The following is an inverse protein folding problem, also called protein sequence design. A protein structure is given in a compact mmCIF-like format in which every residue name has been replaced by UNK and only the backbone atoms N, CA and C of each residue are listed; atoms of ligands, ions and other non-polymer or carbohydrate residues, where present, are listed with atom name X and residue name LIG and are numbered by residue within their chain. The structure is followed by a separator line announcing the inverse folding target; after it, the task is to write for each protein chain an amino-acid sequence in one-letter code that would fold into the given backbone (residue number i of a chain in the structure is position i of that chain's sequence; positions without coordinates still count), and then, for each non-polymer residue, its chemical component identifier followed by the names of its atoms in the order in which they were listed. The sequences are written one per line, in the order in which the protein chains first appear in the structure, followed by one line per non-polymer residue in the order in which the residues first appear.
data_IF_140212415963
#
_entry.id   IF_140212415963
#
_cell.length_a   1.000
_cell.length_b   1.000
_cell.length_c   1.000
_cell.angle_alpha   90.00
_cell.angle_beta   90.00
_cell.angle_gamma   90.00
#
_symmetry.space_group_name_H-M   'P 1'
#
loop_
_entity.id
_entity.type
_entity.pdbx_description
1 polymer ?
#
# COMPACT_ATOMS: atom_id res chain seq x y z
N UNK A 1 -0.14 12.11 10.34
CA UNK A 1 0.85 11.54 9.53
C UNK A 1 0.96 11.46 8.11
N UNK A 2 2.47 10.93 7.59
CA UNK A 2 2.36 10.58 5.99
C UNK A 2 2.22 8.99 6.13
N UNK A 3 2.22 9.02 4.84
CA UNK A 3 2.10 7.43 4.26
C UNK A 3 2.65 7.44 2.91
N UNK A 4 3.25 6.57 2.44
CA UNK A 4 3.89 6.40 1.13
C UNK A 4 3.60 5.01 0.80
N UNK A 5 3.06 4.71 -0.37
CA UNK A 5 2.82 3.24 -0.89
C UNK A 5 3.81 3.17 -2.43
N UNK A 6 4.54 2.44 -2.17
CA UNK A 6 5.17 2.01 -3.33
C UNK A 6 4.45 0.98 -3.93
N UNK A 7 3.89 0.89 -5.26
CA UNK A 7 3.64 -0.31 -5.96
C UNK A 7 4.69 -0.66 -7.44
N UNK A 8 5.10 -2.02 -7.01
CA UNK A 8 5.95 -2.58 -7.99
C UNK A 8 5.17 -3.77 -8.88
N UNK A 9 4.58 -3.41 -10.04
CA UNK A 9 3.59 -3.89 -10.87
C UNK A 9 3.86 -4.68 -11.96
N UNK A 10 3.34 -6.01 -11.89
CA UNK A 10 4.39 -6.94 -13.19
C UNK A 10 2.54 -7.60 -14.08
N UNK A 11 3.36 -8.55 -14.51
CA UNK A 11 1.66 -9.01 -15.73
C UNK A 11 0.90 -10.11 -14.51
N UNK A 12 1.93 -10.63 -13.35
CA UNK A 12 1.42 -11.79 -12.27
C UNK A 12 1.35 -11.03 -10.79
N UNK A 13 1.51 -9.93 -10.67
CA UNK A 13 1.52 -9.18 -9.14
C UNK A 13 1.43 -8.38 -9.25
N UNK A 14 1.80 -7.05 -8.12
CA UNK A 14 1.73 -6.05 -7.40
C UNK A 14 2.21 -6.16 -6.41
N UNK A 15 3.75 -6.34 -5.90
CA UNK A 15 4.51 -5.62 -5.31
C UNK A 15 3.97 -4.55 -4.48
N UNK A 16 4.12 -4.52 -2.84
CA UNK A 16 3.90 -3.26 -2.41
C UNK A 16 4.55 -3.01 -0.98
N UNK A 17 5.03 -2.10 -0.95
CA UNK A 17 6.20 -1.71 0.50
C UNK A 17 5.38 0.04 0.96
N UNK A 18 4.68 -0.27 2.33
CA UNK A 18 4.39 1.04 2.91
C UNK A 18 5.50 1.49 3.47
N UNK A 19 5.40 2.56 3.70
CA UNK A 19 6.90 3.53 4.14
C UNK A 19 6.07 5.08 5.19
N UNK A 20 6.57 4.97 6.14
CA UNK A 20 5.95 6.14 7.05
C UNK A 20 6.69 7.52 6.47
N UNK A 21 6.79 8.61 7.47
CA UNK A 21 6.96 9.97 6.90
C UNK A 21 8.52 10.05 7.14
N UNK A 22 9.04 9.39 7.55
CA UNK A 22 10.47 8.93 8.26
C UNK A 22 11.20 7.75 7.25
N UNK A 23 10.71 7.36 6.30
CA UNK A 23 11.07 6.06 5.38
C UNK A 23 11.55 5.26 6.34
N UNK A 24 10.74 5.01 7.30
CA UNK A 24 10.52 3.45 8.07
C UNK A 24 9.80 2.53 7.00
N UNK A 25 10.15 1.43 6.81
CA UNK A 25 9.51 0.79 6.69
C UNK A 25 7.84 -0.27 7.62
N UNK A 26 7.10 0.17 7.42
CA UNK A 26 5.95 -0.14 7.78
C UNK A 26 5.07 -1.75 7.31
N UNK A 27 5.37 -1.81 6.61
CA UNK A 27 4.25 -3.13 5.52
C UNK A 27 4.93 -3.54 4.11
N UNK A 28 4.69 -5.05 4.21
CA UNK A 28 5.55 -5.38 2.49
C UNK A 28 4.74 -6.35 2.45
N UNK A 29 4.07 -6.56 1.43
CA UNK A 29 3.35 -7.75 0.63
C UNK A 29 3.06 -7.61 -1.10
N UNK A 30 2.36 -8.87 -1.73
CA UNK A 30 2.23 -8.88 -2.89
C UNK A 30 0.46 -9.34 -2.67
N UNK A 31 0.07 -8.89 -4.26
CA UNK A 31 -1.28 -9.46 -4.31
C UNK A 31 -1.37 -10.05 -5.79
N UNK A 32 -2.16 -10.30 -6.38
CA UNK A 32 -2.43 -10.38 -7.78
C UNK A 32 -2.47 -9.09 -8.83
N UNK A 33 -1.98 -9.57 -9.88
CA UNK A 33 -2.20 -8.72 -10.28
C UNK A 33 -3.47 -8.34 -11.26
N UNK A 34 -5.02 -8.78 -10.71
CA UNK A 34 -6.52 -8.67 -10.85
C UNK A 34 -7.17 -8.16 -10.23
N UNK A 35 -8.51 -8.46 -10.76
CA UNK A 35 -9.75 -7.75 -10.03
C UNK A 35 -9.84 -7.86 -8.15
N UNK A 36 -9.49 -9.40 -7.73
CA UNK A 36 -9.41 -9.50 -6.44
C UNK A 36 -8.33 -9.05 -5.94
N UNK A 37 -7.18 -9.42 -6.29
CA UNK A 37 -6.15 -8.36 -5.70
C UNK A 37 -5.84 -7.41 -5.45
N UNK A 38 -6.46 -6.57 -6.74
CA UNK A 38 -6.61 -4.77 -6.20
C UNK A 38 -7.48 -4.71 -5.51
N UNK A 39 -8.94 -5.53 -5.12
CA UNK A 39 -9.70 -5.44 -4.09
C UNK A 39 -8.86 -5.38 -2.56
N UNK A 40 -8.27 -6.62 -2.34
CA UNK A 40 -7.37 -7.22 -1.26
C UNK A 40 -6.41 -5.72 -0.67
N UNK A 41 -5.48 -5.50 -1.62
CA UNK A 41 -5.00 -4.39 -1.63
C UNK A 41 -5.30 -2.84 -0.98
N UNK A 42 -6.87 -2.88 -1.56
CA UNK A 42 -7.66 -1.58 -1.39
C UNK A 42 -8.10 -1.57 0.00
N UNK A 43 -8.73 -3.05 0.34
CA UNK A 43 -8.70 -3.60 2.03
C UNK A 43 -7.47 -3.33 3.03
N UNK A 44 -6.88 -4.09 2.74
CA UNK A 44 -5.88 -3.59 3.81
C UNK A 44 -4.94 -2.31 4.19
N UNK A 45 -4.85 -1.56 2.68
CA UNK A 45 -4.75 -0.10 2.62
C UNK A 45 -5.54 0.32 3.61
N UNK A 46 -6.83 0.17 3.66
CA UNK A 46 -7.83 0.80 4.14
C UNK A 46 -7.67 0.39 5.65
N UNK A 47 -7.40 -0.96 6.16
CA UNK A 47 -6.98 -1.35 7.73
C UNK A 47 -5.93 -0.73 8.07
N UNK A 48 -5.03 -0.74 7.31
CA UNK A 48 -3.93 0.19 7.70
C UNK A 48 -3.91 1.46 8.42
N UNK A 49 -5.23 2.54 7.78
CA UNK A 49 -5.08 3.76 7.40
C UNK A 49 -6.48 3.89 8.95
N UNK A 50 -7.43 2.82 9.01
CA UNK A 50 -8.16 2.94 10.21
C UNK A 50 -8.58 3.65 11.07
N UNK A 51 -7.26 3.43 12.40
CA UNK A 51 -7.21 4.05 13.12
C UNK A 51 -6.22 4.95 13.08
N UNK A 52 -5.87 5.63 11.85
CA UNK A 52 -4.45 6.90 11.98
C UNK A 52 -5.48 7.75 11.64
N UNK A 53 -4.48 9.41 12.00
CA UNK A 53 -4.86 10.36 11.60
C UNK A 53 -3.87 10.41 10.05
N UNK A 54 -3.93 10.32 8.67
CA UNK A 54 -3.20 10.69 7.65
C UNK A 54 -3.23 12.05 7.57
N UNK A 55 -2.45 12.59 7.49
CA UNK A 55 -2.39 14.03 7.01
C UNK A 55 -1.94 13.55 5.15
N UNK A 56 -1.24 13.07 4.63
CA UNK A 56 -0.78 12.29 3.29
C UNK A 56 -0.70 10.84 3.37
N UNK A 57 -1.66 11.03 2.02
CA UNK A 57 -1.40 9.11 1.60
C UNK A 57 -0.96 9.41 0.15
N UNK A 58 0.21 9.31 -0.42
CA UNK A 58 0.86 9.08 -1.74
C UNK A 58 0.65 7.81 -2.25
N UNK A 59 0.60 7.01 -3.17
CA UNK A 59 0.80 5.72 -4.23
C UNK A 59 1.54 6.33 -5.26
N UNK A 60 3.01 5.50 -5.28
CA UNK A 60 3.25 5.40 -6.23
C UNK A 60 3.87 4.43 -7.24
N UNK A 61 3.91 4.15 -8.80
CA UNK A 61 4.26 3.57 -9.41
C UNK A 61 5.28 3.40 -9.61
#
# INVERSE_FOLDING_TARGET
MRLFVGLDVSSFDMKVCILNGEGEKLDSFSVNNDLPGATALKERLLQRIANKEVETFKIGL
#
